data_IF_929157440979
#
_entry.id   IF_929157440979
#
_cell.length_a   1.000
_cell.length_b   1.000
_cell.length_c   1.000
_cell.angle_alpha   90.00
_cell.angle_beta   90.00
_cell.angle_gamma   90.00
#
_symmetry.space_group_name_H-M   'P 1'
#
loop_
_entity.id
_entity.type
_entity.pdbx_description
1 polymer ?
#
# COMPACT_ATOMS: atom_id res chain seq x y z
N UNK A 1 6.47 7.13 -6.80
CA UNK A 1 5.64 8.12 -6.40
C UNK A 1 6.09 8.13 -4.92
N UNK A 2 6.43 9.09 -4.29
CA UNK A 2 7.05 9.03 -3.25
C UNK A 2 5.94 8.86 -1.79
N UNK A 3 5.96 7.64 -0.85
CA UNK A 3 5.83 8.23 0.37
C UNK A 3 6.74 9.03 1.48
N UNK A 4 6.17 10.22 1.63
CA UNK A 4 6.43 11.48 2.51
C UNK A 4 6.29 10.83 3.96
N UNK A 5 7.05 9.99 4.56
CA UNK A 5 6.40 9.89 5.69
C UNK A 5 6.50 11.44 6.64
N UNK A 6 5.83 11.25 8.14
CA UNK A 6 6.06 12.61 8.76
C UNK A 6 7.53 12.78 8.59
N UNK A 7 8.44 11.51 9.41
CA UNK A 7 10.01 11.70 9.11
C UNK A 7 10.73 12.26 8.17
N UNK A 8 10.82 11.94 7.02
CA UNK A 8 11.55 12.26 5.74
C UNK A 8 10.59 14.12 6.08
N UNK A 9 9.32 14.74 6.06
CA UNK A 9 9.01 16.67 6.22
C UNK A 9 10.15 17.15 7.50
N UNK A 10 9.99 16.10 9.07
CA UNK A 10 11.10 16.66 9.95
C UNK A 10 12.43 16.75 9.44
N UNK A 11 13.31 16.07 8.81
CA UNK A 11 14.46 15.56 8.86
C UNK A 11 15.09 17.09 7.08
N UNK A 12 13.82 17.07 6.56
CA UNK A 12 13.61 18.33 5.81
C UNK A 12 13.73 19.98 6.21
N UNK A 13 12.91 19.70 7.30
CA UNK A 13 12.79 21.07 7.73
C UNK A 13 14.02 21.37 8.61
N UNK A 14 14.38 20.31 9.49
CA UNK A 14 15.59 20.98 10.50
C UNK A 14 16.71 21.14 9.69
N UNK A 15 17.12 20.59 8.21
CA UNK A 15 18.44 21.21 7.51
C UNK A 15 17.93 22.31 7.17
N UNK A 16 17.06 23.19 7.67
CA UNK A 16 16.71 24.81 6.69
C UNK A 16 16.38 25.39 8.11
N UNK A 17 15.89 25.03 9.37
CA UNK A 17 15.16 25.81 10.51
C UNK A 17 16.44 26.18 11.23
N UNK A 18 15.77 27.59 11.89
CA UNK A 18 17.23 27.75 13.11
C UNK A 18 16.44 28.32 14.27
N UNK A 19 14.71 28.43 14.42
CA UNK A 19 14.05 29.43 14.86
C UNK A 19 13.57 27.85 16.07
N UNK A 20 13.38 29.04 17.55
CA UNK A 20 13.01 28.05 18.51
C UNK A 20 11.54 27.43 18.57
N UNK A 21 11.86 26.03 18.63
CA UNK A 21 9.97 25.13 18.88
C UNK A 21 9.57 25.24 17.53
N UNK A 22 10.27 25.05 16.42
CA UNK A 22 10.54 24.56 14.98
C UNK A 22 9.36 22.90 14.81
N UNK A 23 10.00 22.34 15.42
CA UNK A 23 9.86 20.99 15.97
C UNK A 23 8.23 20.76 16.34
N UNK A 24 7.80 21.89 17.28
CA UNK A 24 6.65 21.70 17.90
C UNK A 24 4.91 22.19 16.81
N UNK A 25 5.62 23.17 15.81
CA UNK A 25 4.79 24.11 15.16
C UNK A 25 4.60 23.17 13.81
N UNK A 26 5.63 22.61 13.72
CA UNK A 26 5.79 21.53 12.54
C UNK A 26 4.93 20.36 12.67
N UNK A 27 4.47 19.63 13.83
CA UNK A 27 4.19 18.53 14.60
C UNK A 27 2.93 19.18 14.45
N UNK A 28 2.55 20.09 15.03
CA UNK A 28 0.83 21.19 14.97
C UNK A 28 -0.01 21.21 13.41
N UNK A 29 1.57 21.38 12.18
CA UNK A 29 0.60 21.56 11.22
C UNK A 29 0.88 20.68 10.67
N UNK A 30 1.62 19.38 10.77
CA UNK A 30 1.06 18.31 10.06
C UNK A 30 -0.22 17.08 10.82
N UNK A 31 -1.02 17.86 11.94
CA UNK A 31 -1.79 17.49 12.55
C UNK A 31 -3.09 18.18 12.16
N UNK A 32 -2.57 19.60 11.95
CA UNK A 32 -3.60 20.62 11.39
C UNK A 32 -4.03 20.53 9.92
N UNK A 33 -3.41 20.34 9.11
CA UNK A 33 -3.09 20.44 7.72
C UNK A 33 -4.36 19.21 7.53
N UNK A 34 -4.99 19.70 6.64
CA UNK A 34 -6.08 18.26 5.81
C UNK A 34 -5.36 18.05 4.56
N UNK A 35 -4.72 18.57 4.01
CA UNK A 35 -3.69 18.34 2.87
C UNK A 35 -3.00 17.29 3.24
N UNK A 36 -1.98 17.43 4.22
CA UNK A 36 -0.44 16.61 4.71
C UNK A 36 -1.76 15.33 4.90
N UNK A 37 -2.69 15.51 5.75
CA UNK A 37 -3.45 13.99 6.16
C UNK A 37 -4.30 13.45 5.17
N UNK A 38 -4.75 13.97 4.10
CA UNK A 38 -4.91 13.44 2.77
C UNK A 38 -4.11 12.97 2.50
N UNK A 39 -2.43 13.55 1.56
CA UNK A 39 -1.32 12.77 1.41
C UNK A 39 -1.02 11.46 2.09
N UNK A 40 -1.37 11.95 2.85
CA UNK A 40 -0.61 11.17 4.13
C UNK A 40 -0.89 10.01 5.34
N UNK A 41 -2.63 9.76 4.56
CA UNK A 41 -3.33 9.11 4.61
C UNK A 41 -3.11 7.34 5.08
N UNK A 42 -2.56 7.03 6.20
CA UNK A 42 -1.82 5.41 6.93
C UNK A 42 -2.96 4.75 5.92
N UNK A 43 -2.25 4.25 4.63
CA UNK A 43 -3.19 2.67 4.12
C UNK A 43 -3.22 1.71 5.63
N UNK A 44 -3.78 1.66 5.45
CA UNK A 44 -4.18 0.27 6.29
C UNK A 44 -4.86 0.51 7.72
N UNK A 45 -5.85 0.16 8.29
CA UNK A 45 -5.96 -0.94 9.25
C UNK A 45 -4.65 -1.97 9.25
N UNK A 46 -4.31 -2.67 10.10
CA UNK A 46 -3.45 -3.56 10.27
C UNK A 46 -3.68 -4.53 9.71
N UNK A 47 -3.56 -5.48 8.41
CA UNK A 47 -4.61 -6.27 7.75
C UNK A 47 -4.91 -7.53 9.01
N UNK A 48 -5.63 -7.73 8.78
CA UNK A 48 -6.69 -8.68 10.36
C UNK A 48 -5.19 -9.48 10.10
N UNK A 49 -5.50 -10.77 11.56
CA UNK A 49 -5.05 -11.91 11.41
C UNK A 49 -5.64 -12.76 9.98
N UNK A 50 -4.67 -13.44 9.02
CA UNK A 50 -5.07 -14.04 7.89
C UNK A 50 -5.84 -14.96 8.67
N UNK A 51 -7.33 -14.83 7.98
CA UNK A 51 -8.17 -15.39 8.14
C UNK A 51 -8.06 -17.49 7.81
N UNK A 52 -7.80 -18.07 8.85
CA UNK A 52 -7.59 -19.16 8.44
C UNK A 52 -8.45 -20.14 7.20
N UNK A 53 -8.00 -20.22 6.17
CA UNK A 53 -8.92 -21.11 5.58
C UNK A 53 -8.88 -22.31 5.73
N UNK A 54 -9.97 -23.28 5.72
CA UNK A 54 -9.64 -24.63 6.63
C UNK A 54 -9.12 -24.91 5.37
N UNK A 55 -8.24 -25.94 5.51
CA UNK A 55 -7.31 -27.03 4.30
C UNK A 55 -8.64 -27.93 4.01
N UNK A 56 -8.90 -28.15 2.56
CA UNK A 56 -9.69 -29.23 2.22
C UNK A 56 -8.83 -30.37 2.25
N UNK A 57 -10.05 -31.71 2.86
CA UNK A 57 -9.68 -32.76 3.08
C UNK A 57 -9.69 -33.48 2.07
N UNK A 58 -10.60 -33.58 0.67
CA UNK A 58 -10.68 -34.11 -0.78
C UNK A 58 -10.85 -33.04 -2.17
N UNK A 59 -10.24 -33.78 -2.89
CA UNK A 59 -10.20 -33.31 -3.91
C UNK A 59 -11.50 -32.33 -4.20
N UNK A 60 -11.35 -31.24 -5.03
CA UNK A 60 -12.21 -30.63 -5.63
C UNK A 60 -12.94 -29.74 -4.47
N UNK A 61 -12.66 -29.84 -3.29
CA UNK A 61 -13.27 -28.90 -2.31
C UNK A 61 -13.31 -27.80 -2.53
N UNK A 62 -11.83 -27.09 -2.44
CA UNK A 62 -11.59 -25.69 -2.80
C UNK A 62 -10.72 -25.29 -4.01
N UNK A 63 -11.26 -24.73 -4.74
CA UNK A 63 -10.57 -24.41 -5.93
C UNK A 63 -10.19 -23.02 -5.87
N UNK A 64 -8.95 -22.36 -6.30
CA UNK A 64 -8.67 -20.97 -5.91
C UNK A 64 -8.12 -20.66 -7.68
N UNK A 65 -8.74 -19.54 -7.53
CA UNK A 65 -8.58 -18.79 -9.06
C UNK A 65 -7.96 -17.54 -9.28
N UNK A 66 -7.02 -17.24 -10.19
CA UNK A 66 -6.06 -15.90 -9.77
C UNK A 66 -5.91 -15.72 -11.75
N UNK A 67 -5.79 -14.10 -11.73
CA UNK A 67 -5.86 -14.02 -13.12
C UNK A 67 -4.32 -13.26 -12.66
N UNK A 68 -3.47 -13.68 -14.00
CA UNK A 68 -2.29 -12.53 -13.62
C UNK A 68 -2.57 -12.17 -15.13
N UNK A 69 -2.49 -10.91 -14.70
CA UNK A 69 -2.69 -9.88 -16.26
C UNK A 69 -1.44 -8.66 -16.56
N UNK A 70 -1.92 -8.02 -17.62
CA UNK A 70 -0.43 -7.05 -17.80
C UNK A 70 0.59 -7.31 -18.27
N UNK A 71 0.72 -8.46 -19.23
CA UNK A 71 1.34 -9.81 -19.41
C UNK A 71 1.44 -9.08 -21.54
N UNK A 72 2.90 -8.63 -21.74
CA UNK A 72 2.86 -8.47 -23.53
C UNK A 72 1.92 -9.10 -24.21
N UNK A 73 1.22 -8.57 -25.14
CA UNK A 73 0.43 -9.44 -25.85
C UNK A 73 0.67 -10.40 -26.44
N UNK A 74 0.38 -11.36 -26.99
CA UNK A 74 1.05 -12.71 -27.36
C UNK A 74 -0.18 -13.55 -28.13
N UNK A 75 0.39 -14.03 -29.22
CA UNK A 75 -0.62 -14.92 -30.48
C UNK A 75 -0.90 -13.67 -31.58
N UNK A 76 -1.76 -14.38 -32.20
CA UNK A 76 -3.16 -13.43 -33.28
C UNK A 76 -4.02 -12.97 -32.43
N UNK A 77 -4.50 -13.04 -31.63
CA UNK A 77 -5.22 -12.74 -30.76
C UNK A 77 -5.23 -11.88 -29.51
N UNK A 78 -3.64 -11.51 -29.39
CA UNK A 78 -3.24 -10.49 -28.60
C UNK A 78 -3.64 -10.75 -26.89
N UNK A 79 -3.81 -12.09 -26.42
CA UNK A 79 -4.32 -12.35 -25.31
C UNK A 79 -3.14 -11.91 -24.57
N UNK A 80 -2.97 -11.56 -23.18
CA UNK A 80 -2.16 -10.51 -22.14
C UNK A 80 -2.21 -11.07 -20.72
N UNK A 81 -3.05 -11.85 -20.66
CA UNK A 81 -3.84 -12.77 -19.31
C UNK A 81 -3.49 -14.17 -19.06
N UNK A 82 -3.47 -14.64 -18.21
CA UNK A 82 -3.18 -15.76 -17.87
C UNK A 82 -4.45 -16.07 -16.59
N UNK A 83 -5.60 -17.40 -16.90
CA UNK A 83 -6.39 -17.42 -15.59
C UNK A 83 -5.55 -19.20 -14.94
N UNK A 84 -5.15 -18.65 -13.81
CA UNK A 84 -4.48 -19.73 -12.66
C UNK A 84 -5.59 -20.64 -12.35
N UNK A 85 -6.02 -21.57 -12.00
CA UNK A 85 -6.71 -21.92 -11.52
C UNK A 85 -5.60 -23.42 -10.38
N UNK A 86 -5.94 -23.65 -9.37
CA UNK A 86 -5.61 -24.78 -8.29
C UNK A 86 -6.25 -25.60 -7.78
N UNK A 87 -6.30 -26.44 -7.38
CA UNK A 87 -7.56 -27.29 -6.24
C UNK A 87 -6.77 -27.78 -5.52
#
# INVERSE_FOLDING_TARGET
MGHMSEDRTKERVARTTWWPRWEYELSEYIKTCERFQKANRKHGKKYGLLQHIEEPKHPWEAMNMDWVTGLVPGGKENFNAYLIIVD
#
